data_IF_301688911893
#
_entry.id   IF_301688911893
#
_cell.length_a   1.000
_cell.length_b   1.000
_cell.length_c   1.000
_cell.angle_alpha   90.00
_cell.angle_beta   90.00
_cell.angle_gamma   90.00
#
_symmetry.space_group_name_H-M   'P 1'
#
loop_
_entity.id
_entity.type
_entity.pdbx_description
1 polymer ?
#
# COMPACT_ATOMS: atom_id res chain seq x y z
N UNK A 1 13.82 53.92 26.59
CA UNK A 1 14.21 52.48 26.91
C UNK A 1 13.80 51.99 25.66
N UNK A 2 14.57 51.10 24.70
CA UNK A 2 14.76 50.92 23.68
C UNK A 2 14.90 49.21 23.69
N UNK A 3 14.27 48.02 23.56
CA UNK A 3 14.02 47.04 24.12
C UNK A 3 14.95 46.10 23.64
N UNK A 4 15.80 45.27 24.22
CA UNK A 4 16.87 44.31 23.54
C UNK A 4 16.01 43.13 22.77
N UNK A 5 14.87 42.88 22.57
CA UNK A 5 13.75 41.79 21.96
C UNK A 5 14.48 41.85 20.61
N UNK A 6 15.50 42.23 19.69
CA UNK A 6 15.42 42.20 18.42
C UNK A 6 16.61 41.41 17.95
N UNK A 7 17.30 41.08 19.25
CA UNK A 7 18.94 40.37 18.75
C UNK A 7 18.47 38.86 18.70
N UNK A 8 17.19 38.28 19.37
CA UNK A 8 17.44 36.84 19.81
C UNK A 8 16.68 35.90 18.57
N UNK A 9 15.79 36.80 17.55
CA UNK A 9 15.07 36.27 16.29
C UNK A 9 16.50 35.84 15.02
N UNK A 10 17.62 36.72 15.46
CA UNK A 10 18.19 37.05 14.35
C UNK A 10 19.14 34.91 14.16
N UNK A 11 18.66 34.74 15.31
CA UNK A 11 19.71 33.66 16.02
C UNK A 11 19.59 32.20 15.21
N UNK A 12 18.24 31.95 15.13
CA UNK A 12 17.56 31.05 14.68
C UNK A 12 17.76 30.31 13.16
N UNK A 13 17.74 31.45 12.18
CA UNK A 13 17.51 31.06 11.28
C UNK A 13 18.66 31.09 10.45
N UNK A 14 20.13 30.62 11.17
CA UNK A 14 21.29 30.18 10.64
C UNK A 14 21.05 28.67 10.56
N UNK A 15 20.29 28.17 11.32
CA UNK A 15 20.38 26.76 11.56
C UNK A 15 19.91 25.55 10.57
N UNK A 16 19.30 26.68 9.62
CA UNK A 16 17.98 25.47 9.28
C UNK A 16 19.19 25.16 7.68
N UNK A 17 20.32 25.22 7.49
CA UNK A 17 21.00 25.36 6.04
C UNK A 17 22.44 24.66 6.43
N UNK A 18 22.31 23.16 7.23
CA UNK A 18 23.78 22.79 7.21
C UNK A 18 23.81 22.30 6.07
N UNK A 19 24.78 22.09 4.96
CA UNK A 19 25.50 21.47 4.32
C UNK A 19 25.59 20.08 4.51
N UNK A 20 24.54 18.67 3.93
CA UNK A 20 25.06 17.25 3.90
C UNK A 20 26.63 17.27 4.34
N UNK A 21 27.08 16.62 5.39
CA UNK A 21 28.13 16.15 5.70
C UNK A 21 29.21 15.04 4.38
N UNK A 22 29.85 15.43 4.10
CA UNK A 22 30.51 14.69 2.96
C UNK A 22 31.20 13.52 3.35
N UNK A 23 30.73 12.76 4.66
CA UNK A 23 31.38 11.24 5.23
C UNK A 23 30.05 10.87 5.76
N UNK A 24 28.61 11.72 4.79
CA UNK A 24 27.92 10.45 5.83
C UNK A 24 27.27 9.42 4.62
N UNK A 25 27.46 8.42 5.31
CA UNK A 25 27.27 7.15 4.09
C UNK A 25 26.27 7.08 3.44
N UNK A 26 26.35 6.57 1.90
CA UNK A 26 25.39 6.57 0.64
C UNK A 26 23.95 6.25 1.32
N UNK A 27 22.85 7.00 0.70
CA UNK A 27 21.76 6.65 1.18
C UNK A 27 21.73 4.74 0.53
N UNK A 28 20.76 4.09 1.46
CA UNK A 28 21.11 2.69 0.86
C UNK A 28 20.50 2.68 -0.69
N UNK A 29 20.57 1.65 -1.41
CA UNK A 29 20.15 1.56 -3.03
C UNK A 29 18.98 1.79 -2.69
N UNK A 30 18.08 2.29 -3.65
CA UNK A 30 16.83 2.41 -3.59
C UNK A 30 16.34 1.22 -4.42
N UNK A 31 15.32 0.59 -4.01
CA UNK A 31 14.41 -0.55 -4.24
C UNK A 31 14.27 -0.08 -5.46
N UNK A 32 14.79 -1.35 -6.97
CA UNK A 32 14.30 -0.94 -8.35
C UNK A 32 12.79 -1.83 -8.32
N UNK A 33 12.48 -1.43 -7.13
CA UNK A 33 10.80 -2.21 -7.39
C UNK A 33 9.88 -1.32 -7.47
N UNK A 34 8.51 -1.20 -7.36
CA UNK A 34 7.35 -0.68 -6.75
C UNK A 34 6.39 -1.05 -6.48
N UNK A 35 5.58 -1.35 -5.64
CA UNK A 35 4.46 -2.34 -4.95
C UNK A 35 3.01 -1.77 -4.34
N UNK A 36 1.98 -1.20 -5.06
CA UNK A 36 0.76 -0.72 -4.39
C UNK A 36 -0.28 -1.52 -5.03
N UNK A 37 -0.87 -1.87 -3.74
CA UNK A 37 -2.61 -2.81 -3.60
C UNK A 37 -3.30 -1.84 -2.96
N UNK A 38 -4.64 -2.12 -3.32
CA UNK A 38 -5.84 -1.48 -2.46
C UNK A 38 -7.19 -2.39 -2.37
N UNK A 39 -7.90 -1.84 -1.17
CA UNK A 39 -8.66 -3.10 -0.50
C UNK A 39 -10.25 -3.03 -1.35
N UNK A 40 -10.35 -1.75 -2.20
CA UNK A 40 -11.74 -0.96 -2.63
C UNK A 40 -11.71 0.49 -2.39
N UNK A 41 -12.67 1.54 -3.23
CA UNK A 41 -12.90 2.49 -2.58
C UNK A 41 -13.99 3.09 -2.75
N UNK A 42 -14.44 4.07 -1.61
CA UNK A 42 -16.19 3.87 -1.64
C UNK A 42 -16.40 4.92 -0.48
N UNK A 43 -17.52 5.24 -0.35
CA UNK A 43 -18.02 6.24 0.54
C UNK A 43 -17.87 5.76 2.12
N UNK A 44 -16.68 5.37 2.74
CA UNK A 44 -16.37 4.74 4.30
C UNK A 44 -16.01 6.18 4.87
N UNK A 45 -16.52 6.54 5.60
CA UNK A 45 -15.83 7.71 6.14
C UNK A 45 -15.22 7.20 7.53
N UNK A 46 -14.33 8.13 8.05
CA UNK A 46 -13.53 7.34 9.25
C UNK A 46 -14.27 7.06 10.43
N UNK A 47 -15.91 7.60 10.24
CA UNK A 47 -16.46 7.60 11.53
C UNK A 47 -17.42 5.74 10.87
N UNK A 48 -17.54 5.76 10.23
CA UNK A 48 -17.84 4.12 9.51
C UNK A 48 -17.20 3.17 10.02
N UNK A 49 -16.31 2.90 10.57
CA UNK A 49 -15.31 1.96 11.08
C UNK A 49 -15.07 2.47 12.52
N UNK A 50 -15.20 1.59 12.95
CA UNK A 50 -14.49 1.58 14.50
C UNK A 50 -13.13 1.51 14.76
N UNK A 51 -12.06 1.71 15.67
CA UNK A 51 -10.60 2.24 15.47
C UNK A 51 -10.44 0.58 15.42
N UNK A 52 -10.74 -0.44 15.75
CA UNK A 52 -10.50 -1.95 15.78
C UNK A 52 -10.71 -2.35 14.23
N UNK A 53 -11.41 -2.09 13.63
CA UNK A 53 -11.77 -2.23 12.22
C UNK A 53 -10.88 -1.16 11.28
N UNK A 54 -10.36 -0.07 11.34
CA UNK A 54 -9.53 0.40 10.77
C UNK A 54 -8.13 -0.23 10.87
N UNK A 55 -8.02 -0.67 12.47
CA UNK A 55 -6.37 -0.91 13.03
C UNK A 55 -6.19 -2.72 11.78
N UNK A 56 -7.35 -3.32 11.92
CA UNK A 56 -7.83 -4.71 11.27
C UNK A 56 -7.50 -4.32 9.40
N UNK A 57 -7.97 -3.53 9.43
CA UNK A 57 -7.54 -3.24 7.32
C UNK A 57 -6.42 -2.75 7.23
N UNK A 58 -5.57 -2.02 8.13
CA UNK A 58 -4.27 -1.57 8.07
C UNK A 58 -3.53 -2.59 8.49
N UNK A 59 -3.68 -3.51 9.15
CA UNK A 59 -2.90 -4.64 9.70
C UNK A 59 -2.48 -6.12 8.75
N UNK A 60 -3.81 -6.19 7.92
CA UNK A 60 -4.48 -7.13 6.55
C UNK A 60 -3.48 -6.62 5.54
N UNK A 61 -3.52 -4.95 5.21
CA UNK A 61 -2.99 -4.88 3.93
C UNK A 61 -1.52 -4.87 4.37
N UNK A 62 -0.99 -4.28 5.30
CA UNK A 62 0.47 -4.58 5.81
C UNK A 62 0.97 -5.80 5.73
N UNK A 63 -0.05 -6.90 5.89
CA UNK A 63 0.68 -8.19 6.10
C UNK A 63 0.89 -8.86 4.31
N UNK A 64 0.01 -8.11 3.43
CA UNK A 64 -0.29 -8.35 2.02
C UNK A 64 0.78 -7.76 1.48
N UNK A 65 1.37 -6.30 1.33
CA UNK A 65 2.04 -5.88 0.62
C UNK A 65 3.54 -6.24 1.65
N UNK A 66 3.73 -6.64 2.88
CA UNK A 66 4.81 -7.02 3.35
C UNK A 66 5.28 -8.43 2.88
N UNK A 67 4.54 -9.29 2.56
CA UNK A 67 4.74 -10.49 1.74
C UNK A 67 5.31 -10.24 0.00
N UNK A 68 4.83 -9.27 -0.38
CA UNK A 68 4.71 -8.86 -1.65
C UNK A 68 6.30 -8.68 -1.17
N UNK A 69 6.66 -7.06 -0.80
CA UNK A 69 7.85 -6.20 -0.94
C UNK A 69 8.93 -8.06 -0.56
N UNK A 70 8.78 -9.31 0.37
CA UNK A 70 9.80 -9.79 0.59
C UNK A 70 9.92 -11.07 -0.71
N UNK A 71 8.93 -11.07 -1.51
CA UNK A 71 9.14 -11.73 -2.82
C UNK A 71 10.25 -11.20 -3.66
N UNK A 72 9.60 -9.60 -4.49
CA UNK A 72 10.49 -8.55 -4.79
C UNK A 72 12.27 -8.48 -4.61
N UNK A 73 12.18 -8.88 -3.34
CA UNK A 73 13.47 -9.06 -2.61
C UNK A 73 14.07 -9.80 -3.21
N UNK A 74 13.49 -11.32 -3.14
CA UNK A 74 13.89 -12.31 -3.23
C UNK A 74 14.16 -12.28 -5.21
N UNK A 75 13.84 -10.98 -5.80
CA UNK A 75 13.90 -11.29 -7.37
C UNK A 75 12.69 -11.95 -8.41
N UNK A 76 11.39 -12.70 -7.11
CA UNK A 76 10.09 -12.78 -8.08
C UNK A 76 9.72 -12.34 -9.16
N UNK A 77 9.10 -12.43 -9.98
CA UNK A 77 8.57 -11.35 -10.54
C UNK A 77 7.43 -10.91 -10.39
N UNK A 78 7.15 -9.82 -11.21
CA UNK A 78 6.26 -9.14 -10.75
C UNK A 78 4.81 -9.23 -11.09
N UNK A 79 4.77 -10.46 -12.22
CA UNK A 79 3.26 -11.21 -12.50
C UNK A 79 2.71 -12.02 -11.09
N UNK A 80 4.18 -13.26 -10.23
CA UNK A 80 4.11 -14.14 -9.77
C UNK A 80 3.44 -13.05 -8.39
N UNK A 81 4.44 -12.21 -8.17
CA UNK A 81 3.80 -11.16 -6.97
C UNK A 81 2.46 -10.28 -7.04
N UNK A 82 1.77 -10.05 -7.77
CA UNK A 82 0.40 -9.48 -7.72
C UNK A 82 -0.39 -10.86 -7.36
N UNK A 83 -0.26 -11.24 -8.36
CA UNK A 83 -0.95 -12.80 -8.14
C UNK A 83 -0.85 -13.59 -6.68
N UNK A 84 0.17 -13.39 -5.96
CA UNK A 84 0.36 -13.76 -4.89
C UNK A 84 -0.46 -12.96 -3.36
N UNK A 85 -0.28 -11.51 -4.25
CA UNK A 85 -0.65 -10.74 -3.30
C UNK A 85 -2.05 -10.57 -3.18
N UNK A 86 -3.00 -10.35 -4.75
CA UNK A 86 -4.17 -10.59 -4.58
C UNK A 86 -5.24 -11.58 -3.90
N UNK A 87 -4.44 -12.96 -4.18
CA UNK A 87 -4.44 -14.39 -3.42
C UNK A 87 -4.56 -14.37 -2.19
N UNK A 88 -3.83 -13.57 -1.16
CA UNK A 88 -3.89 -13.53 0.05
C UNK A 88 -5.12 -12.48 0.53
N UNK A 89 -5.29 -11.43 -0.86
CA UNK A 89 -6.62 -10.57 0.18
C UNK A 89 -7.82 -11.51 -0.76
N UNK A 90 -8.07 -12.48 -1.43
CA UNK A 90 -8.86 -13.07 -1.62
C UNK A 90 -9.38 -13.70 -0.31
N UNK A 91 -8.22 -14.50 -0.54
CA UNK A 91 -8.29 -15.47 1.31
C UNK A 91 -8.85 -14.31 2.65
N UNK A 92 -8.54 -13.03 2.67
CA UNK A 92 -9.18 -12.16 3.40
C UNK A 92 -10.47 -11.73 3.70
N UNK A 93 -11.84 -11.75 4.46
CA UNK A 93 -13.01 -11.71 4.39
C UNK A 93 -13.33 -10.15 4.60
N UNK A 94 -12.41 -8.95 4.92
CA UNK A 94 -12.28 -8.30 5.33
C UNK A 94 -12.33 -7.44 3.63
N UNK A 95 -12.09 -8.10 2.61
CA UNK A 95 -12.00 -7.20 1.40
C UNK A 95 -13.29 -8.08 0.38
N UNK A 96 -13.82 -7.32 -0.28
CA UNK A 96 -14.94 -7.29 -1.37
C UNK A 96 -13.94 -8.39 -2.88
N UNK A 97 -13.56 -9.87 -2.13
CA UNK A 97 -13.08 -10.28 -3.28
C UNK A 97 -12.81 -11.73 -2.12
N UNK A 98 -13.23 -12.76 -3.45
CA UNK A 98 -13.03 -14.07 -2.70
C UNK A 98 -13.78 -14.61 -1.31
N UNK A 99 -13.39 -15.12 -0.40
CA UNK A 99 -13.91 -15.49 1.10
C UNK A 99 -14.85 -14.23 1.41
N UNK A 100 -14.17 -12.95 0.91
CA UNK A 100 -15.24 -11.46 1.58
C UNK A 100 -16.21 -11.03 0.24
N UNK A 101 -16.25 -11.91 -0.93
CA UNK A 101 -17.20 -11.71 -1.61
C UNK A 101 -18.74 -10.65 -1.01
N UNK A 102 -19.12 -9.74 -1.66
CA UNK A 102 -20.89 -9.55 -1.62
C UNK A 102 -21.77 -10.04 -2.34
N UNK A 103 -22.66 -10.15 -2.22
CA UNK A 103 -24.09 -10.98 -2.40
C UNK A 103 -24.77 -10.21 -3.81
N UNK A 104 -24.79 -10.78 -4.57
CA UNK A 104 -26.22 -10.57 -5.87
C UNK A 104 -26.93 -10.43 -5.35
N UNK A 105 -28.66 -9.99 -5.62
CA UNK A 105 -29.57 -9.62 -5.37
C UNK A 105 -30.24 -10.90 -4.97
N UNK A 106 -29.73 -12.09 -5.65
CA UNK A 106 -30.43 -13.63 -5.76
C UNK A 106 -29.96 -14.08 -4.71
N UNK A 107 -28.51 -13.21 -3.62
CA UNK A 107 -28.06 -14.08 -2.54
C UNK A 107 -27.10 -14.98 -2.70
N UNK A 108 -26.47 -15.17 -3.78
CA UNK A 108 -25.21 -15.66 -4.09
C UNK A 108 -23.91 -15.07 -4.41
N UNK A 109 -22.60 -15.20 -4.71
CA UNK A 109 -21.77 -14.66 -5.17
C UNK A 109 -21.07 -14.90 -6.53
N UNK A 110 -21.05 -13.76 -6.97
CA UNK A 110 -20.42 -14.25 -8.62
C UNK A 110 -18.51 -13.42 -8.65
N UNK A 111 -17.90 -13.95 -9.01
CA UNK A 111 -16.11 -13.46 -9.11
C UNK A 111 -16.02 -13.29 -10.15
N UNK A 112 -15.49 -11.67 -10.10
CA UNK A 112 -14.59 -11.41 -11.32
C UNK A 112 -13.08 -11.16 -11.07
N UNK A 113 -11.91 -12.25 -11.63
CA UNK A 113 -10.86 -11.83 -11.54
C UNK A 113 -9.96 -11.39 -12.96
N UNK A 114 -8.82 -10.86 -13.40
CA UNK A 114 -7.93 -10.48 -13.96
C UNK A 114 -6.56 -9.92 -13.94
N UNK A 115 -5.58 -10.69 -14.77
CA UNK A 115 -4.24 -10.50 -14.73
C UNK A 115 -3.62 -9.89 -15.74
N UNK A 116 -2.65 -9.33 -15.84
CA UNK A 116 -1.84 -8.95 -17.38
C UNK A 116 -0.03 -9.14 -16.74
N UNK A 117 0.51 -9.21 -17.71
CA UNK A 117 1.77 -9.37 -17.97
C UNK A 117 1.96 -8.27 -18.56
N UNK A 118 2.94 -7.37 -18.19
CA UNK A 118 3.43 -6.06 -18.90
C UNK A 118 4.97 -6.57 -20.01
N UNK A 119 5.67 -7.81 -19.63
CA UNK A 119 6.54 -7.78 -20.38
C UNK A 119 6.49 -8.38 -22.12
N UNK A 120 5.12 -9.30 -21.65
CA UNK A 120 4.73 -10.30 -23.06
C UNK A 120 3.43 -9.76 -23.48
N UNK A 121 2.83 -8.51 -22.23
CA UNK A 121 1.26 -8.18 -22.79
C UNK A 121 0.28 -9.20 -23.00
N UNK A 122 0.55 -10.86 -22.67
CA UNK A 122 -0.22 -11.44 -22.20
C UNK A 122 -1.34 -10.95 -21.19
N UNK A 123 -2.41 -11.21 -21.18
CA UNK A 123 -3.47 -10.85 -20.27
C UNK A 123 -4.60 -12.61 -20.25
N UNK A 124 -5.00 -12.32 -18.84
CA UNK A 124 -6.38 -13.42 -18.64
C UNK A 124 -7.19 -12.71 -17.50
N UNK A 125 -8.45 -13.41 -17.73
CA UNK A 125 -9.89 -13.03 -16.90
C UNK A 125 -10.67 -14.06 -16.82
N UNK A 126 -11.44 -14.01 -16.04
CA UNK A 126 -12.59 -15.17 -15.74
C UNK A 126 -13.48 -14.06 -15.00
N UNK A 127 -14.72 -14.63 -15.36
CA UNK A 127 -15.98 -13.66 -15.00
C UNK A 127 -17.40 -14.69 -14.94
N UNK A 128 -18.17 -14.24 -13.72
CA UNK A 128 -19.23 -14.49 -12.90
C UNK A 128 -19.31 -16.34 -12.54
N UNK A 129 -18.13 -16.10 -11.66
CA UNK A 129 -17.47 -17.69 -11.52
C UNK A 129 -17.97 -17.91 -9.73
N UNK A 130 -18.63 -18.67 -9.47
CA UNK A 130 -19.39 -19.28 -8.49
C UNK A 130 -18.55 -20.14 -7.36
#
# INVERSE_FOLDING_TARGET
>A
MKSPLAFLCASIFLLACQPASPDAPPPPPRAVWSLAIHGGAGQFGEEDLSVAQQQAYAASLDAALSWGQEQLDRGASAVDVVEGVVRLMEDDSLFNAGRGAVFTSEGTHELDASIADGTSRNCGAVTGLQ
#
